data_IF_499676114328
#
_entry.id   IF_499676114328
#
_cell.length_a   1.000
_cell.length_b   1.000
_cell.length_c   1.000
_cell.angle_alpha   90.00
_cell.angle_beta   90.00
_cell.angle_gamma   90.00
#
_symmetry.space_group_name_H-M   'P 1'
#
loop_
_entity.id
_entity.type
_entity.pdbx_description
1 polymer ?
#
# COMPACT_ATOMS: atom_id res chain seq x y z
N UNK A 1 -21.42 -1.54 -1.22
CA UNK A 1 -20.20 -0.61 -2.12
C UNK A 1 -20.08 -1.53 -3.33
N UNK A 2 -19.56 -0.65 -5.00
CA UNK A 2 -19.62 -0.86 -5.77
C UNK A 2 -18.09 -1.66 -6.03
N UNK A 3 -17.98 -3.21 -5.99
CA UNK A 3 -17.13 -4.24 -6.12
C UNK A 3 -15.40 -3.45 -6.50
N UNK A 4 -15.87 -2.06 -7.43
CA UNK A 4 -14.28 -1.64 -7.53
C UNK A 4 -13.86 -0.84 -6.32
N UNK A 5 -14.19 -0.24 -5.88
CA UNK A 5 -13.90 0.29 -4.39
C UNK A 5 -13.93 -0.35 -3.66
N UNK A 6 -14.26 -1.62 -3.18
CA UNK A 6 -13.58 -3.15 -2.41
C UNK A 6 -12.59 -3.38 -2.90
N UNK A 7 -12.13 -3.70 -3.91
CA UNK A 7 -10.79 -4.26 -4.51
C UNK A 7 -9.70 -2.87 -4.07
N UNK A 8 -9.64 -1.20 -4.80
CA UNK A 8 -9.33 -0.54 -4.24
C UNK A 8 -8.49 -0.52 -2.60
N UNK A 9 -9.39 -0.26 -2.24
CA UNK A 9 -9.50 -0.94 -0.44
C UNK A 9 -8.35 -2.05 -0.27
N UNK A 10 -8.68 -2.88 -0.70
CA UNK A 10 -8.61 -4.47 -0.13
C UNK A 10 -7.18 -4.73 -0.89
N UNK A 11 -6.88 -4.05 -2.18
CA UNK A 11 -5.73 -4.89 -3.09
C UNK A 11 -3.78 -4.53 -1.65
N UNK A 12 -3.94 -3.09 -1.03
CA UNK A 12 -2.55 -3.36 -0.54
C UNK A 12 -2.42 -4.13 0.52
N UNK A 13 -3.65 -4.42 1.27
CA UNK A 13 -3.22 -5.26 2.22
C UNK A 13 -3.06 -6.53 2.09
N UNK A 14 -3.84 -6.86 1.12
CA UNK A 14 -4.05 -8.07 0.39
C UNK A 14 -2.38 -8.53 0.36
N UNK A 15 -1.71 -7.58 -0.46
CA UNK A 15 -0.68 -7.92 -1.47
C UNK A 15 0.87 -8.09 -0.02
N UNK A 16 0.75 -7.15 1.02
CA UNK A 16 1.67 -6.80 1.87
C UNK A 16 1.03 -7.51 3.11
N UNK A 17 0.27 -8.40 2.94
CA UNK A 17 0.41 -9.69 4.20
C UNK A 17 0.72 -10.77 3.32
N UNK A 18 0.63 -10.80 2.24
CA UNK A 18 0.89 -11.96 1.45
C UNK A 18 2.50 -11.84 1.39
N UNK A 19 3.31 -10.64 1.08
CA UNK A 19 4.51 -11.04 0.67
C UNK A 19 5.63 -10.80 2.34
N UNK A 20 4.72 -10.31 3.13
CA UNK A 20 5.10 -10.53 4.60
C UNK A 20 5.26 -12.56 4.91
N UNK A 21 4.19 -12.74 4.77
CA UNK A 21 4.11 -14.16 5.06
C UNK A 21 4.72 -15.02 5.15
N UNK A 22 4.60 -15.27 3.22
CA UNK A 22 6.01 -15.06 2.60
C UNK A 22 7.50 -15.46 3.07
N UNK A 23 7.83 -14.22 3.26
CA UNK A 23 9.32 -13.75 3.88
C UNK A 23 9.51 -14.27 5.10
N UNK A 24 8.60 -14.48 5.69
CA UNK A 24 8.98 -14.38 7.12
C UNK A 24 8.47 -16.42 7.78
N UNK A 25 7.38 -17.25 6.81
CA UNK A 25 7.74 -18.83 7.23
C UNK A 25 8.66 -19.34 6.37
N UNK A 26 9.52 -18.72 5.40
CA UNK A 26 10.46 -19.10 4.63
C UNK A 26 9.55 -20.68 4.26
N UNK A 27 8.61 -20.54 3.87
CA UNK A 27 7.79 -21.54 2.98
C UNK A 27 8.01 -22.13 2.04
N UNK A 28 9.24 -21.93 0.85
CA UNK A 28 9.82 -22.28 -0.23
C UNK A 28 10.70 -23.26 -0.21
N UNK A 29 11.28 -23.02 1.46
CA UNK A 29 12.80 -23.77 1.34
C UNK A 29 13.46 -23.76 -0.04
N UNK A 30 13.44 -22.55 -0.19
CA UNK A 30 14.73 -22.23 -1.04
C UNK A 30 16.46 -21.86 -0.25
N UNK A 31 16.71 -23.03 -0.52
CA UNK A 31 18.22 -22.62 0.09
C UNK A 31 19.20 -21.56 -0.62
N UNK A 32 19.05 -20.75 -1.09
CA UNK A 32 19.68 -20.15 -1.47
C UNK A 32 19.49 -18.65 -1.25
N UNK A 33 17.76 -18.09 -0.67
CA UNK A 33 17.34 -16.68 -1.10
C UNK A 33 16.53 -16.50 0.45
N UNK A 34 17.66 -14.89 0.31
CA UNK A 34 17.55 -15.14 1.56
C UNK A 34 16.13 -13.90 1.73
N UNK A 35 15.10 -14.45 2.32
CA UNK A 35 13.86 -13.86 2.29
C UNK A 35 13.73 -13.28 3.27
N UNK A 36 14.48 -12.67 4.60
CA UNK A 36 14.50 -10.96 4.81
C UNK A 36 15.27 -10.20 4.01
N UNK A 37 16.09 -10.47 3.38
CA UNK A 37 16.41 -9.60 2.51
C UNK A 37 14.79 -8.97 0.92
N UNK A 38 14.40 -9.94 0.96
CA UNK A 38 13.21 -9.82 0.15
C UNK A 38 12.01 -9.19 0.72
N UNK A 39 11.69 -9.06 2.01
CA UNK A 39 11.19 -8.64 2.85
C UNK A 39 11.07 -7.16 2.95
N UNK A 40 12.44 -6.63 3.51
CA UNK A 40 13.73 -5.31 3.54
C UNK A 40 13.63 -4.50 1.90
N UNK A 41 13.71 -5.06 0.74
CA UNK A 41 13.29 -4.48 -0.46
C UNK A 41 11.53 -4.20 -0.30
N UNK A 42 11.16 -4.84 -0.31
CA UNK A 42 9.31 -4.96 0.20
C UNK A 42 9.28 -3.60 1.28
N UNK A 43 9.52 -3.38 1.83
CA UNK A 43 9.12 -2.26 3.03
C UNK A 43 9.82 -0.82 2.02
N UNK A 44 11.06 -1.10 1.90
CA UNK A 44 11.70 0.32 1.06
C UNK A 44 10.88 0.44 -0.10
N UNK A 45 10.82 -0.73 -0.85
CA UNK A 45 9.86 -0.17 -2.45
C UNK A 45 8.69 -0.62 -2.55
N UNK A 46 8.11 -1.69 -2.46
CA UNK A 46 7.14 -2.58 -2.91
C UNK A 46 6.06 -1.75 -2.48
N UNK A 47 5.95 -1.70 -0.99
CA UNK A 47 5.34 -0.92 -0.09
C UNK A 47 4.70 0.08 -0.10
N UNK A 48 5.35 1.33 -0.51
CA UNK A 48 5.41 2.85 -1.05
C UNK A 48 4.88 2.61 -2.58
N UNK A 49 5.23 1.65 -3.18
CA UNK A 49 4.64 1.41 -4.58
C UNK A 49 2.99 1.35 -4.77
N UNK A 50 2.40 0.06 -3.42
CA UNK A 50 1.66 0.02 -3.35
C UNK A 50 0.63 0.97 -2.66
N UNK A 51 1.10 1.72 -1.41
CA UNK A 51 0.53 2.83 -1.62
C UNK A 51 0.04 4.05 -2.35
N UNK A 52 1.27 3.76 -3.12
CA UNK A 52 1.14 4.92 -4.16
C UNK A 52 -0.09 4.68 -5.68
N UNK A 53 -0.21 3.33 -5.77
CA UNK A 53 -1.44 2.85 -6.78
C UNK A 53 -2.48 2.76 -6.21
N UNK A 54 -2.22 2.63 -4.69
CA UNK A 54 -3.70 3.10 -3.98
C UNK A 54 -4.53 4.36 -4.25
N UNK A 55 -3.31 5.18 -3.91
CA UNK A 55 -3.91 6.51 -3.77
C UNK A 55 -4.05 7.22 -5.05
N UNK A 56 -3.86 6.65 -6.59
CA UNK A 56 -4.38 6.97 -8.02
C UNK A 56 -5.57 6.34 -7.84
N UNK A 57 -5.77 4.68 -7.74
CA UNK A 57 -6.99 4.30 -7.55
C UNK A 57 -8.29 5.09 -6.73
N UNK A 58 -7.55 5.54 -5.66
CA UNK A 58 -8.78 6.56 -5.10
C UNK A 58 -9.41 7.43 -5.68
N UNK A 59 -8.45 8.12 -6.45
CA UNK A 59 -8.94 9.40 -6.95
C UNK A 59 -9.50 8.89 -8.43
N UNK A 60 -9.32 8.19 -9.10
CA UNK A 60 -10.15 7.37 -10.19
C UNK A 60 -11.44 7.21 -9.59
N UNK A 61 -11.50 6.28 -8.96
CA UNK A 61 -12.16 5.20 -8.01
C UNK A 61 -13.89 6.41 -7.59
N UNK A 62 -13.10 7.83 -7.12
CA UNK A 62 -13.73 8.51 -6.55
C UNK A 62 -13.92 7.61 -4.70
N UNK A 63 -13.15 6.89 -4.15
CA UNK A 63 -13.04 5.86 -2.66
C UNK A 63 -12.74 7.40 -1.69
N UNK A 64 -13.20 7.09 -0.49
CA UNK A 64 -12.26 7.52 0.39
C UNK A 64 -11.29 7.66 0.84
N UNK A 65 -10.29 8.20 0.63
CA UNK A 65 -8.80 7.83 0.90
C UNK A 65 -8.33 7.70 1.96
N UNK A 66 -9.35 8.17 3.54
CA UNK A 66 -9.03 7.95 4.24
C UNK A 66 -9.21 6.78 4.91
N UNK A 67 -10.27 6.23 4.64
CA UNK A 67 -10.89 5.06 4.76
C UNK A 67 -10.03 4.00 4.20
N UNK A 68 -9.23 4.35 2.82
CA UNK A 68 -9.03 3.63 2.28
C UNK A 68 -7.58 2.87 2.72
N UNK A 69 -6.36 4.06 3.19
CA UNK A 69 -5.24 4.23 3.72
C UNK A 69 -5.21 4.16 5.36
N UNK A 70 -6.51 4.15 5.85
CA UNK A 70 -6.52 3.61 6.84
C UNK A 70 -6.22 1.96 7.29
N UNK A 71 -7.72 1.29 6.35
CA UNK A 71 -7.12 -0.27 6.61
C UNK A 71 -5.95 -0.47 6.35
N UNK A 72 -4.86 -0.13 4.99
CA UNK A 72 -3.78 -0.22 4.71
C UNK A 72 -2.62 -0.22 5.74
N UNK A 73 -2.76 1.20 6.65
CA UNK A 73 -2.06 1.31 7.89
C UNK A 73 -1.88 0.43 8.68
N UNK A 74 -3.43 0.69 9.15
CA UNK A 74 -3.97 -0.82 10.06
C UNK A 74 -3.58 -2.35 10.06
N UNK A 75 -3.35 -2.56 8.73
CA UNK A 75 -2.96 -3.79 8.15
C UNK A 75 -1.61 -4.06 8.52
N UNK A 76 -0.70 -2.74 7.98
CA UNK A 76 0.83 -2.82 8.33
C UNK A 76 1.36 -2.73 9.46
N UNK A 77 0.47 -1.85 10.51
CA UNK A 77 0.66 -1.72 11.95
C UNK A 77 0.23 -2.75 12.70
N UNK A 78 -0.35 -4.32 12.08
CA UNK A 78 -0.39 -5.33 12.70
C UNK A 78 0.33 -6.37 12.16
N UNK A 79 0.90 -6.28 10.71
CA UNK A 79 1.72 -6.58 10.39
C UNK A 79 3.19 -6.22 11.26
N UNK A 80 3.62 -4.83 12.02
CA UNK A 80 4.87 -4.98 12.82
C UNK A 80 4.89 -5.39 13.84
N UNK A 81 3.68 -5.46 14.71
CA UNK A 81 3.55 -5.89 15.78
C UNK A 81 4.01 -7.65 15.81
N UNK A 82 2.97 -8.25 14.59
CA UNK A 82 3.71 -9.81 14.70
C UNK A 82 4.69 -10.26 14.07
N UNK A 83 5.22 -9.55 13.22
CA UNK A 83 7.04 -9.79 12.06
C UNK A 83 7.98 -8.75 12.41
N UNK A 84 7.62 -7.50 12.95
CA UNK A 84 8.58 -6.38 12.75
C UNK A 84 9.33 -5.89 13.90
N UNK A 85 10.24 -4.92 14.36
CA UNK A 85 10.59 -4.06 15.04
C UNK A 85 9.68 -3.11 15.38
N UNK A 86 10.07 -2.35 16.40
CA UNK A 86 9.48 -0.41 17.09
C UNK A 86 9.93 0.00 15.64
N UNK A 87 11.01 -0.14 15.50
CA UNK A 87 11.61 0.96 14.59
C UNK A 87 11.09 0.98 13.06
N UNK A 88 10.21 0.00 12.91
CA UNK A 88 9.83 0.37 11.42
C UNK A 88 8.39 1.28 11.25
N UNK A 89 7.92 1.52 12.68
CA UNK A 89 6.84 2.52 12.55
C UNK A 89 7.38 3.68 11.36
N UNK A 90 7.78 4.29 11.51
CA UNK A 90 8.82 5.25 10.88
C UNK A 90 7.69 5.18 9.17
N UNK A 91 7.83 3.93 8.70
CA UNK A 91 7.47 3.68 7.56
C UNK A 91 5.54 3.83 7.13
N UNK A 92 5.27 3.80 8.32
CA UNK A 92 3.59 4.21 8.53
C UNK A 92 3.38 5.49 7.93
N UNK A 93 4.73 6.41 8.87
CA UNK A 93 4.41 8.10 7.96
C UNK A 93 4.47 8.22 6.59
N UNK A 94 5.89 7.45 5.98
CA UNK A 94 6.17 7.57 5.11
C UNK A 94 5.51 6.98 4.03
N UNK A 95 4.39 5.98 4.03
CA UNK A 95 3.46 5.16 3.04
C UNK A 95 2.30 6.10 2.48
N UNK A 96 1.76 6.63 4.41
CA UNK A 96 0.79 7.34 4.12
C UNK A 96 0.81 8.84 3.25
N UNK A 97 2.12 9.61 3.71
CA UNK A 97 2.67 10.72 2.87
C UNK A 97 2.59 10.11 1.05
N UNK A 98 3.54 9.06 0.72
CA UNK A 98 3.23 9.05 -0.24
C UNK A 98 1.89 8.72 -1.13
N UNK A 99 0.65 7.98 -0.55
CA UNK A 99 -0.48 7.62 -0.59
C UNK A 99 -1.44 8.94 -0.73
N UNK A 100 -0.92 9.58 -0.14
CA UNK A 100 -1.72 10.91 -0.20
C UNK A 100 -0.90 11.71 -1.19
N UNK A 101 -0.28 12.18 -1.13
CA UNK A 101 0.60 12.93 -2.82
C UNK A 101 -0.27 12.44 -3.82
N UNK A 102 -0.09 11.09 -4.14
CA UNK A 102 -0.44 10.08 -5.00
C UNK A 102 -2.05 10.44 -5.83
N UNK A 103 -2.89 10.91 -4.56
CA UNK A 103 -4.44 11.06 -4.78
C UNK A 103 -4.28 12.49 -5.25
N UNK A 104 -3.48 13.44 -4.58
CA UNK A 104 -3.96 14.77 -4.92
C UNK A 104 -3.57 15.10 -6.52
N UNK A 105 -2.28 14.60 -6.37
CA UNK A 105 -1.83 14.93 -7.60
C UNK A 105 -3.06 14.29 -8.96
N UNK A 106 -3.15 13.30 -9.11
CA UNK A 106 -4.16 12.25 -10.04
C UNK A 106 -5.87 13.01 -9.70
N UNK A 107 -6.42 13.21 -8.54
CA UNK A 107 -7.24 14.40 -8.55
C UNK A 107 -7.36 15.65 -9.21
N UNK A 108 -6.27 16.28 -9.18
CA UNK A 108 -5.77 17.65 -10.02
C UNK A 108 -5.63 17.21 -11.27
N UNK A 109 -5.18 15.89 -12.06
CA UNK A 109 -4.85 15.58 -13.42
C UNK A 109 -6.50 15.33 -14.00
N UNK A 110 -7.01 14.90 -13.21
CA UNK A 110 -8.20 14.65 -13.55
C UNK A 110 -9.25 15.80 -13.58
N UNK A 111 -9.69 16.85 -12.88
CA UNK A 111 -9.86 18.09 -12.84
C UNK A 111 -9.60 19.05 -13.99
N UNK A 112 -8.25 18.75 -14.21
CA UNK A 112 -8.16 19.18 -15.47
C UNK A 112 -8.39 18.99 -16.66
N UNK A 113 -8.31 17.87 -16.93
CA UNK A 113 -8.64 17.30 -18.25
C UNK A 113 -9.83 17.20 -18.40
N UNK A 114 -10.92 17.30 -17.15
CA UNK A 114 -12.25 17.45 -17.68
C UNK A 114 -12.87 18.99 -17.74
N UNK A 115 -12.04 20.06 -17.67
CA UNK A 115 -12.16 21.53 -17.68
C UNK A 115 -11.50 21.36 -19.28
N UNK A 116 -10.98 20.84 -19.68
CA UNK A 116 -10.75 21.29 -20.98
C UNK A 116 -11.85 20.59 -22.02
N UNK A 117 -12.04 20.06 -22.04
CA UNK A 117 -13.55 18.83 -22.66
C UNK A 117 -14.72 19.50 -22.42
N UNK A 118 -14.41 20.95 -22.30
CA UNK A 118 -15.57 21.82 -22.54
C UNK A 118 -15.10 23.11 -23.10
#
# INVERSE_FOLDING_TARGET
MEKRKIITITFPTLFMTIITIVSFQNMLNFNGIDFKGIFIISLILLFPILFLIQGILCAINNTNIFLSLGVSILDFIILMFVYMNESAFIYNLIYLIVGIIAYFITKSIKKTLSSKNY
#
